data_IF_091362845141
#
_entry.id   IF_091362845141
#
_cell.length_a   1.000
_cell.length_b   1.000
_cell.length_c   1.000
_cell.angle_alpha   90.00
_cell.angle_beta   90.00
_cell.angle_gamma   90.00
#
_symmetry.space_group_name_H-M   'P 1'
#
loop_
_entity.id
_entity.type
_entity.pdbx_description
1 polymer ?
#
# COMPACT_ATOMS: atom_id res chain seq x y z
N UNK A 1 12.17 4.36 4.79
CA UNK A 1 11.38 4.16 3.84
C UNK A 1 10.28 4.35 3.35
N UNK A 2 9.45 3.97 2.34
CA UNK A 2 8.54 4.42 1.91
C UNK A 2 7.24 3.14 1.93
N UNK A 3 5.91 3.74 1.94
CA UNK A 3 4.36 2.40 1.53
C UNK A 3 4.56 2.55 0.55
N UNK A 4 3.80 1.05 0.25
CA UNK A 4 4.17 -0.10 -0.93
C UNK A 4 2.47 -0.24 -1.04
N UNK A 5 1.26 0.32 -0.31
CA UNK A 5 -0.13 -0.49 -0.30
C UNK A 5 -0.03 -1.86 -0.09
N UNK A 6 0.03 -2.55 0.72
CA UNK A 6 0.52 -4.04 1.18
C UNK A 6 -0.09 -4.05 2.73
N UNK A 7 -0.45 -5.01 2.76
CA UNK A 7 -1.49 -4.59 4.33
C UNK A 7 -2.04 -6.18 4.85
N UNK A 8 -1.92 -6.33 6.16
CA UNK A 8 -2.26 -8.08 6.60
C UNK A 8 -3.30 -7.68 7.63
N UNK A 9 -3.77 -6.01 8.14
CA UNK A 9 -5.20 -5.84 8.76
C UNK A 9 -6.04 -6.53 8.92
N UNK A 10 -6.66 -6.83 8.32
CA UNK A 10 -7.64 -7.88 8.27
C UNK A 10 -7.64 -9.35 8.56
N UNK A 11 -6.40 -10.07 8.43
CA UNK A 11 -5.89 -11.25 8.50
C UNK A 11 -4.56 -11.70 8.40
N UNK A 12 -4.06 -11.73 9.73
CA UNK A 12 -2.48 -11.66 9.74
C UNK A 12 -1.59 -12.66 8.72
N UNK A 13 -0.92 -12.98 8.47
CA UNK A 13 0.20 -13.28 7.45
C UNK A 13 -0.40 -13.37 6.10
N UNK A 14 -1.83 -12.80 5.88
CA UNK A 14 -2.88 -12.42 4.72
C UNK A 14 -2.58 -11.54 4.07
N UNK A 15 -1.01 -11.04 2.93
CA UNK A 15 -0.77 -9.95 2.76
C UNK A 15 -2.07 -9.58 1.55
N UNK A 16 -2.66 -8.51 1.14
CA UNK A 16 -3.42 -8.17 0.10
C UNK A 16 -2.63 -6.63 -0.41
N UNK A 17 -2.82 -6.83 -1.80
CA UNK A 17 -2.70 -5.07 -1.99
C UNK A 17 -4.02 -4.11 -1.72
N UNK A 18 -4.52 -3.23 -2.07
CA UNK A 18 -4.76 -1.24 -2.16
C UNK A 18 -6.29 -2.54 -3.00
N UNK A 19 -6.99 -3.44 -3.43
CA UNK A 19 -7.74 -4.24 -3.95
C UNK A 19 -8.29 -4.89 -3.52
N UNK A 20 -7.65 -5.45 -2.66
CA UNK A 20 -8.11 -6.83 -1.65
C UNK A 20 -7.46 -8.34 -2.23
N UNK A 21 -6.45 -8.28 -3.59
CA UNK A 21 -6.28 -9.35 -3.77
C UNK A 21 -4.64 -9.86 -3.00
N UNK A 22 -4.87 -11.29 -2.69
CA UNK A 22 -3.48 -11.66 -1.98
C UNK A 22 -2.33 -10.97 -3.49
N UNK A 23 -1.49 -10.75 -2.31
CA UNK A 23 0.15 -11.09 -3.19
C UNK A 23 1.02 -11.77 -3.68
N UNK A 24 1.08 -12.28 -4.31
CA UNK A 24 2.02 -13.29 -4.69
C UNK A 24 3.66 -13.21 -4.84
N UNK A 25 3.94 -12.26 -4.99
CA UNK A 25 5.16 -12.02 -4.98
C UNK A 25 5.48 -10.91 -3.48
N UNK A 26 6.82 -11.30 -2.92
CA UNK A 26 7.10 -10.69 -1.62
C UNK A 26 8.81 -10.44 -1.55
N UNK A 27 8.75 -9.30 -1.25
CA UNK A 27 10.72 -9.16 -0.72
C UNK A 27 10.90 -8.93 0.63
N UNK A 28 10.08 -9.52 1.18
CA UNK A 28 10.38 -9.23 3.03
C UNK A 28 12.28 -9.41 3.42
N UNK A 29 12.84 -8.70 4.25
CA UNK A 29 13.74 -9.25 4.82
C UNK A 29 14.05 -10.38 5.64
N UNK A 30 14.75 -11.04 4.78
CA UNK A 30 15.30 -12.51 5.44
C UNK A 30 16.18 -12.50 6.32
N UNK A 31 17.14 -11.36 6.31
CA UNK A 31 17.94 -11.07 7.36
C UNK A 31 17.51 -10.85 8.79
N UNK A 32 16.50 -9.93 8.97
CA UNK A 32 15.52 -9.93 10.23
C UNK A 32 14.14 -10.60 10.38
N UNK A 33 13.92 -11.60 9.44
CA UNK A 33 13.17 -12.47 9.48
C UNK A 33 11.60 -11.57 9.65
N UNK A 34 11.35 -11.08 8.66
CA UNK A 34 10.09 -10.34 8.07
C UNK A 34 9.39 -11.48 7.22
N UNK A 35 8.29 -11.02 7.51
CA UNK A 35 7.16 -9.90 8.33
C UNK A 35 7.21 -10.59 10.13
N UNK A 36 7.96 -10.06 10.79
CA UNK A 36 7.67 -10.30 12.02
C UNK A 36 7.44 -9.59 13.46
N UNK A 37 6.58 -8.50 13.26
CA UNK A 37 5.69 -7.95 14.54
C UNK A 37 4.07 -8.28 14.73
N UNK A 38 3.55 -9.45 13.81
CA UNK A 38 2.65 -9.81 14.08
C UNK A 38 1.31 -8.90 14.27
N UNK A 39 0.40 -9.33 15.12
CA UNK A 39 -1.09 -7.95 14.88
C UNK A 39 -0.53 -6.73 15.08
N UNK A 40 0.77 -6.29 15.58
CA UNK A 40 1.09 -4.86 15.95
C UNK A 40 2.06 -4.20 14.61
N UNK A 41 2.02 -5.33 13.95
CA UNK A 41 2.64 -4.46 12.41
C UNK A 41 1.72 -4.96 11.43
N UNK A 42 0.83 -4.55 10.67
CA UNK A 42 0.74 -4.61 9.36
C UNK A 42 0.25 -3.85 8.33
N UNK A 43 0.96 -3.39 7.97
CA UNK A 43 1.68 -2.16 7.03
C UNK A 43 2.98 -2.28 6.17
N UNK A 44 3.02 -2.68 4.74
CA UNK A 44 4.54 -3.28 4.84
C UNK A 44 5.09 -1.95 3.48
N UNK A 45 6.18 -1.79 4.21
CA UNK A 45 7.08 -0.50 3.84
C UNK A 45 8.45 -1.14 2.92
N UNK A 46 8.80 -0.83 1.90
CA UNK A 46 10.38 -0.28 1.58
C UNK A 46 11.28 -0.06 2.01
N UNK A 47 13.00 -0.11 2.59
CA UNK A 47 13.63 0.53 3.02
C UNK A 47 14.98 0.66 1.97
N UNK A 48 15.23 1.42 1.43
CA UNK A 48 16.30 1.29 0.79
C UNK A 48 18.06 1.48 1.83
N UNK A 49 17.90 1.34 2.94
CA UNK A 49 18.91 1.10 3.60
C UNK A 49 18.86 -0.18 4.07
N UNK A 50 18.04 -1.05 3.87
CA UNK A 50 18.17 -2.61 3.71
C UNK A 50 18.13 -2.84 2.55
N UNK A 51 18.50 -2.75 1.03
CA UNK A 51 19.12 -2.93 0.03
C UNK A 51 17.23 -3.10 -0.79
N UNK A 52 16.60 -2.54 -0.54
CA UNK A 52 14.69 -2.06 -1.34
C UNK A 52 14.31 -3.65 -0.40
N UNK A 53 14.20 -4.03 0.66
CA UNK A 53 13.95 -5.38 0.80
C UNK A 53 12.44 -4.51 1.48
N UNK A 54 11.80 -5.76 2.08
CA UNK A 54 10.16 -5.21 2.75
C UNK A 54 10.17 -5.78 3.92
N UNK A 55 9.16 -4.53 4.89
CA UNK A 55 9.23 -4.98 6.23
C UNK A 55 7.94 -4.73 6.39
N UNK A 56 6.87 -5.45 7.37
CA UNK A 56 5.92 -4.94 8.08
C UNK A 56 6.05 -4.33 9.38
N UNK A 57 5.27 -3.42 9.96
CA UNK A 57 5.52 -1.98 10.78
C UNK A 57 4.14 -1.76 10.91
N UNK A 58 4.25 -0.87 12.58
CA UNK A 58 3.02 -0.54 12.68
C UNK A 58 2.75 0.51 11.92
N UNK A 59 1.35 0.68 11.31
CA UNK A 59 0.70 1.56 10.34
C UNK A 59 0.79 3.11 10.62
N UNK A 60 1.36 3.06 11.88
CA UNK A 60 1.27 4.95 12.62
C UNK A 60 2.97 5.01 12.43
N UNK A 61 3.63 4.06 12.15
CA UNK A 61 5.20 4.44 11.46
C UNK A 61 5.05 5.66 10.46
N UNK A 62 6.20 6.51 11.07
CA UNK A 62 6.73 7.52 9.55
C UNK A 62 7.73 6.81 9.25
N UNK A 63 7.47 7.27 7.60
CA UNK A 63 8.05 6.78 6.71
C UNK A 63 8.35 8.07 5.57
N UNK A 64 9.36 8.16 4.97
CA UNK A 64 9.42 9.00 3.71
C UNK A 64 8.29 9.46 2.71
N UNK A 65 7.72 8.60 2.74
CA UNK A 65 6.45 8.57 1.61
C UNK A 65 5.91 7.44 1.46
N UNK A 66 4.84 7.72 0.56
CA UNK A 66 4.39 6.21 -0.42
C UNK A 66 4.64 6.05 -1.80
N UNK A 67 4.63 4.78 -2.02
CA UNK A 67 4.61 4.50 -3.56
C UNK A 67 3.16 3.89 -4.13
N UNK A 68 2.43 4.64 -5.02
CA UNK A 68 1.17 4.87 -5.59
C UNK A 68 0.90 3.87 -6.74
N UNK A 69 0.87 2.74 -6.64
CA UNK A 69 0.41 2.14 -8.33
C UNK A 69 -0.90 2.56 -8.72
N UNK A 70 -0.93 2.74 -9.51
CA UNK A 70 -2.15 3.63 -10.09
C UNK A 70 -2.50 2.10 -10.97
N UNK A 71 -3.11 0.93 -10.63
CA UNK A 71 -3.60 -0.05 -11.76
C UNK A 71 -4.74 0.59 -13.10
N UNK A 72 -3.67 0.49 -14.21
CA UNK A 72 -4.43 0.95 -15.56
C UNK A 72 -5.57 -0.16 -16.08
N UNK A 73 -6.72 -0.46 -15.31
CA UNK A 73 -7.33 -1.48 -16.29
C UNK A 73 -7.87 -0.79 -17.51
N UNK A 74 -7.59 -0.65 -18.82
CA UNK A 74 -7.95 -0.40 -19.42
C UNK A 74 -8.77 -1.72 -20.30
N UNK A 75 -10.47 -1.24 -20.34
CA UNK A 75 -11.49 -1.79 -20.82
C UNK A 75 -11.48 -0.77 -21.82
N UNK A 76 -11.05 -0.86 -23.27
CA UNK A 76 -11.23 0.45 -24.43
C UNK A 76 -12.51 -0.18 -25.07
N UNK A 77 -13.60 0.15 -24.58
CA UNK A 77 -14.95 0.68 -25.69
C UNK A 77 -16.06 1.45 -24.84
N UNK A 78 -15.22 2.62 -23.56
CA UNK A 78 -15.90 3.62 -23.64
C UNK A 78 -15.22 5.07 -23.06
N UNK A 79 -15.39 6.02 -23.55
CA UNK A 79 -14.86 7.20 -23.06
C UNK A 79 -15.08 7.53 -21.91
N UNK A 80 -15.19 7.14 -20.83
CA UNK A 80 -15.30 7.24 -19.43
C UNK A 80 -14.40 6.54 -18.75
N UNK A 81 -13.57 7.62 -17.85
CA UNK A 81 -12.67 6.57 -17.09
C UNK A 81 -13.05 6.99 -15.64
N UNK A 82 -12.82 5.41 -14.86
CA UNK A 82 -13.48 5.59 -13.65
C UNK A 82 -11.86 5.41 -12.96
N UNK A 83 -12.02 6.62 -11.80
CA UNK A 83 -11.23 5.87 -10.82
C UNK A 83 -11.48 5.90 -9.58
N UNK A 84 -11.18 4.81 -9.16
CA UNK A 84 -11.31 3.94 -8.11
C UNK A 84 -10.43 4.43 -6.90
N UNK A 85 -11.23 5.19 -5.67
CA UNK A 85 -10.56 5.43 -4.24
C UNK A 85 -10.55 3.70 -4.06
N UNK A 86 -9.49 3.81 -3.08
CA UNK A 86 -8.66 2.51 -2.43
C UNK A 86 -8.83 2.70 -1.36
N UNK A 87 -9.88 2.16 -0.05
CA UNK A 87 -9.81 2.77 1.04
C UNK A 87 -8.90 1.86 1.75
N UNK A 88 -7.90 1.04 1.38
CA UNK A 88 -6.62 0.34 1.89
C UNK A 88 -5.69 0.90 1.75
N UNK A 89 -5.47 2.47 2.01
CA UNK A 89 -3.90 3.24 1.84
C UNK A 89 -3.54 3.56 3.27
N UNK A 90 -1.94 3.12 3.55
CA UNK A 90 -1.04 2.51 4.81
C UNK A 90 -0.72 4.05 5.09
N UNK A 91 -1.27 5.41 4.56
CA UNK A 91 -0.80 6.32 4.69
C UNK A 91 -1.48 7.45 5.05
N UNK A 92 -1.87 7.68 6.58
CA UNK A 92 -2.60 8.14 6.83
C UNK A 92 -1.51 9.12 8.20
N UNK A 93 -1.21 10.21 8.03
CA UNK A 93 -0.55 11.09 8.79
C UNK A 93 -1.09 12.01 8.93
N UNK A 94 -2.64 12.38 8.98
CA UNK A 94 -3.47 13.83 9.08
C UNK A 94 -4.75 12.98 9.59
N UNK A 95 -5.37 13.37 10.70
CA UNK A 95 -6.67 13.13 10.84
C UNK A 95 -7.68 13.75 9.94
N UNK A 96 -7.75 13.73 8.70
CA UNK A 96 -8.92 13.77 8.09
C UNK A 96 -8.95 12.90 6.97
N UNK A 97 -10.00 12.12 7.37
CA UNK A 97 -10.83 11.13 5.77
C UNK A 97 -11.06 11.86 4.92
N UNK A 98 -10.38 12.90 4.38
CA UNK A 98 -10.46 14.23 3.10
C UNK A 98 -10.15 12.26 2.10
N UNK A 99 -11.32 11.99 1.58
CA UNK A 99 -11.46 11.60 0.19
C UNK A 99 -11.12 12.66 -0.81
N UNK A 100 -9.63 12.90 -1.23
CA UNK A 100 -9.26 13.19 -2.14
C UNK A 100 -10.15 13.27 -3.78
N UNK A 101 -11.33 13.46 -3.97
CA UNK A 101 -10.97 13.62 -5.27
C UNK A 101 -10.55 14.74 -6.03
N UNK A 102 -9.43 14.63 -6.50
CA UNK A 102 -9.19 15.49 -7.43
C UNK A 102 -9.58 14.97 -8.95
N UNK A 103 -10.42 15.04 -8.99
CA UNK A 103 -11.08 15.65 -10.56
C UNK A 103 -10.45 16.00 -11.42
N UNK A 104 -9.01 15.85 -12.23
CA UNK A 104 -8.36 16.57 -12.94
C UNK A 104 -9.30 16.45 -14.48
N UNK A 105 -10.10 17.02 -14.58
CA UNK A 105 -10.45 17.13 -16.02
C UNK A 105 -9.48 17.54 -16.77
N UNK A 106 -9.06 16.81 -17.82
CA UNK A 106 -8.06 17.50 -19.21
C UNK A 106 -8.77 17.87 -20.20
N UNK A 107 -9.36 18.83 -20.28
CA UNK A 107 -10.00 19.17 -21.85
C UNK A 107 -9.46 18.84 -23.02
#
# INVERSE_FOLDING_TARGET
>A
GFWIGIDDIEEENTFVDTLGNTITYNNFDGATSQPNGGAAQNCVGVFPEESFTWQDKACTDTVSGALLFKHRIINLTSSRFYVYSVDRLCYDQTDEKQDIFDSIFLY
#
